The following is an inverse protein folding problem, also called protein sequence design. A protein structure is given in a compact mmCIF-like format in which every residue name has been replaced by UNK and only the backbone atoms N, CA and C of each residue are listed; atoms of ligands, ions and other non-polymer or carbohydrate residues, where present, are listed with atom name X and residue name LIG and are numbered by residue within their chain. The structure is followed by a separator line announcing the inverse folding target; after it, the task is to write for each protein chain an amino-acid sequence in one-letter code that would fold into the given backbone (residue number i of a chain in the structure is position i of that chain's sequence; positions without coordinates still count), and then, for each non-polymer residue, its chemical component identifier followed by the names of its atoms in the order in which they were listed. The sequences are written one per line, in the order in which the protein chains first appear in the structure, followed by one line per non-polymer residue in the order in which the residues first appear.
data_IF_091538743786
#
_entry.id   IF_091538743786
#
_cell.length_a   1.000
_cell.length_b   1.000
_cell.length_c   1.000
_cell.angle_alpha   90.00
_cell.angle_beta   90.00
_cell.angle_gamma   90.00
#
_symmetry.space_group_name_H-M   'P 1'
#
loop_
_entity.id
_entity.type
_entity.pdbx_description
1 polymer ?
#
# COMPACT_ATOMS: atom_id res chain seq x y z
N UNK A 1 25.13 -21.66 7.84
CA UNK A 1 24.84 -20.56 7.15
C UNK A 1 24.82 -19.57 8.37
N UNK A 2 25.48 -18.22 8.40
CA UNK A 2 25.35 -17.70 9.30
C UNK A 2 23.66 -16.74 9.65
N UNK A 3 23.13 -16.50 10.75
CA UNK A 3 21.63 -15.49 10.59
C UNK A 3 21.85 -14.72 9.80
N UNK A 4 22.77 -13.51 9.96
CA UNK A 4 22.65 -12.50 8.81
C UNK A 4 22.70 -12.87 7.43
N UNK A 5 22.97 -13.98 6.98
CA UNK A 5 23.11 -14.65 5.48
C UNK A 5 21.68 -14.95 5.26
N UNK A 6 21.05 -15.78 6.37
CA UNK A 6 19.34 -15.89 6.31
C UNK A 6 18.84 -15.23 6.47
N UNK A 7 18.80 -13.99 6.75
CA UNK A 7 17.81 -12.92 6.90
C UNK A 7 18.09 -12.05 5.81
N UNK A 8 19.01 -12.05 5.01
CA UNK A 8 19.72 -11.32 3.74
C UNK A 8 19.26 -12.05 2.70
N UNK A 9 19.16 -12.91 2.33
CA UNK A 9 18.46 -14.47 1.67
C UNK A 9 17.28 -13.39 1.45
N UNK A 10 16.51 -14.14 2.43
CA UNK A 10 14.47 -13.83 2.74
C UNK A 10 14.71 -12.49 2.34
N UNK A 11 15.08 -11.65 2.66
CA UNK A 11 14.98 -10.10 2.64
C UNK A 11 14.99 -10.19 0.73
N UNK A 12 16.26 -10.47 0.33
CA UNK A 12 16.88 -10.90 -1.13
C UNK A 12 15.47 -11.24 -2.29
N UNK A 13 15.07 -12.20 -1.41
CA UNK A 13 14.12 -12.94 -2.41
C UNK A 13 12.50 -12.30 -2.01
N UNK A 14 12.30 -11.42 -1.13
CA UNK A 14 10.92 -10.75 -1.04
C UNK A 14 10.90 -9.51 -1.88
N UNK A 15 12.17 -8.72 -1.63
CA UNK A 15 12.12 -7.61 -2.40
C UNK A 15 12.53 -7.89 -3.79
N UNK A 16 13.64 -8.70 -4.24
CA UNK A 16 13.62 -9.23 -5.78
C UNK A 16 12.45 -9.56 -6.72
N UNK A 17 11.67 -10.47 -5.36
CA UNK A 17 10.28 -11.22 -6.01
C UNK A 17 9.16 -10.25 -6.40
N UNK A 18 8.95 -9.27 -5.13
CA UNK A 18 8.12 -8.38 -4.77
C UNK A 18 8.17 -7.50 -5.87
N UNK A 19 9.44 -6.30 -6.10
CA UNK A 19 9.19 -5.16 -6.84
C UNK A 19 10.03 -5.44 -8.49
N UNK A 20 10.49 -6.83 -8.65
CA UNK A 20 10.96 -7.22 -10.18
C UNK A 20 9.87 -7.98 -10.62
N UNK A 21 9.89 -9.51 -9.89
CA UNK A 21 8.55 -10.18 -10.34
C UNK A 21 7.42 -9.66 -10.74
N UNK A 22 7.09 -9.51 -9.79
CA UNK A 22 5.47 -9.10 -10.60
C UNK A 22 5.11 -7.75 -10.77
N UNK A 23 5.88 -7.25 -11.13
CA UNK A 23 6.00 -5.76 -12.16
C UNK A 23 6.03 -6.39 -13.51
N UNK A 24 6.86 -7.55 -13.41
CA UNK A 24 6.90 -8.26 -14.95
C UNK A 24 5.75 -9.23 -15.54
N UNK A 25 5.45 -9.95 -14.17
CA UNK A 25 4.02 -10.73 -14.00
C UNK A 25 2.57 -9.92 -14.61
N UNK A 26 2.72 -8.81 -14.36
CA UNK A 26 1.30 -8.05 -14.18
C UNK A 26 1.24 -7.57 -15.84
N UNK A 27 2.59 -7.43 -16.35
CA UNK A 27 3.03 -6.61 -17.70
C UNK A 27 2.12 -7.97 -18.40
N UNK A 28 2.39 -9.16 -18.04
CA UNK A 28 2.70 -10.39 -18.87
C UNK A 28 0.70 -10.28 -18.94
N UNK A 29 0.83 -10.47 -17.48
CA UNK A 29 -1.12 -10.72 -17.32
C UNK A 29 -2.10 -9.56 -18.42
N UNK A 30 -1.23 -8.11 -18.44
CA UNK A 30 -2.04 -7.61 -19.28
C UNK A 30 -2.44 -7.32 -20.64
N UNK A 31 -0.83 -8.44 -21.18
CA UNK A 31 -0.32 -8.41 -22.58
C UNK A 31 -1.58 -9.71 -22.63
N UNK A 32 -1.62 -10.83 -22.12
CA UNK A 32 -2.42 -11.80 -21.62
C UNK A 32 -3.96 -11.55 -22.03
N UNK A 33 -4.80 -10.45 -21.00
CA UNK A 33 -5.99 -10.05 -21.14
C UNK A 33 -6.08 -9.40 -22.19
N UNK A 34 -5.22 -8.78 -22.90
CA UNK A 34 -5.43 -8.14 -24.24
C UNK A 34 -5.77 -8.96 -25.64
N UNK A 35 -4.33 -10.35 -25.17
CA UNK A 35 -4.74 -10.65 -26.52
C UNK A 35 -5.72 -11.86 -26.83
N UNK A 36 -6.21 -12.29 -25.46
CA UNK A 36 -7.28 -13.49 -25.02
C UNK A 36 -8.72 -12.89 -24.65
N UNK A 37 -9.97 -13.74 -25.25
CA UNK A 37 -11.00 -13.25 -25.58
C UNK A 37 -11.35 -14.77 -24.26
N UNK A 38 -11.21 -15.10 -23.35
CA UNK A 38 -11.10 -16.16 -22.37
C UNK A 38 -11.84 -15.40 -21.15
N UNK A 39 -12.82 -15.93 -21.00
CA UNK A 39 -13.59 -15.77 -19.91
C UNK A 39 -15.39 -15.07 -20.51
N UNK A 40 -16.37 -14.26 -19.46
CA UNK A 40 -18.07 -14.23 -20.47
C UNK A 40 -17.67 -13.05 -21.11
N UNK A 41 -18.50 -13.04 -22.27
CA UNK A 41 -18.18 -12.05 -23.38
C UNK A 41 -18.57 -10.82 -22.95
N UNK A 42 -19.07 -10.35 -21.60
CA UNK A 42 -19.12 -9.05 -20.76
C UNK A 42 -18.46 -8.73 -19.94
N UNK A 43 -17.05 -9.87 -20.47
CA UNK A 43 -15.85 -8.74 -19.48
C UNK A 43 -15.34 -7.82 -20.02
N UNK A 44 -14.92 -6.61 -19.67
CA UNK A 44 -14.22 -6.02 -20.50
C UNK A 44 -12.91 -6.08 -20.66
N UNK A 45 -11.72 -5.74 -21.07
CA UNK A 45 -10.27 -5.81 -21.24
C UNK A 45 -9.72 -5.67 -19.95
N UNK A 46 -10.19 -4.95 -18.84
CA UNK A 46 -9.53 -4.41 -17.91
C UNK A 46 -9.85 -5.03 -16.68
N UNK A 47 -10.77 -5.75 -16.52
CA UNK A 47 -11.83 -7.01 -15.96
C UNK A 47 -11.23 -8.25 -15.98
N UNK A 48 -10.52 -8.73 -17.46
CA UNK A 48 -9.97 -9.95 -17.40
C UNK A 48 -8.58 -9.62 -17.22
N UNK A 49 -8.04 -8.82 -17.33
CA UNK A 49 -6.69 -8.00 -16.67
C UNK A 49 -6.64 -8.15 -15.33
N UNK A 50 -7.59 -7.82 -14.43
CA UNK A 50 -7.25 -7.45 -13.19
C UNK A 50 -7.21 -9.14 -12.58
N UNK A 51 -8.40 -10.20 -13.09
CA UNK A 51 -8.23 -11.86 -13.02
C UNK A 51 -7.22 -12.51 -13.18
N UNK A 52 -6.51 -12.32 -14.38
CA UNK A 52 -5.19 -12.55 -14.80
C UNK A 52 -4.04 -12.13 -14.01
N UNK A 53 -4.05 -10.91 -13.32
CA UNK A 53 -3.26 -10.68 -12.44
C UNK A 53 -3.13 -11.07 -10.93
N UNK A 54 -4.61 -11.18 -10.68
CA UNK A 54 -4.98 -12.13 -9.36
C UNK A 54 -4.33 -13.30 -9.40
N UNK A 55 -4.43 -14.19 -10.46
CA UNK A 55 -4.49 -15.08 -10.58
C UNK A 55 -3.23 -15.52 -10.74
N UNK A 56 -2.21 -14.85 -11.46
CA UNK A 56 -0.60 -15.40 -11.67
C UNK A 56 0.22 -15.04 -10.07
N UNK A 57 -0.32 -13.63 -9.73
CA UNK A 57 0.10 -13.50 -8.56
C UNK A 57 -0.50 -14.84 -7.19
N UNK A 58 -0.98 -15.20 -7.12
CA UNK A 58 -1.13 -16.34 -6.44
C UNK A 58 -0.31 -17.83 -7.18
N UNK A 59 -0.45 -17.79 -8.25
CA UNK A 59 0.30 -18.84 -9.08
C UNK A 59 2.09 -18.66 -8.42
N UNK A 60 2.62 -18.03 -9.04
CA UNK A 60 3.91 -17.09 -8.58
C UNK A 60 3.97 -17.87 -7.27
N UNK A 61 3.59 -17.23 -6.73
CA UNK A 61 3.29 -17.40 -4.83
C UNK A 61 3.33 -18.60 -4.21
N UNK A 62 2.90 -19.33 -4.93
CA UNK A 62 2.75 -20.99 -4.70
C UNK A 62 4.26 -21.56 -5.05
N UNK A 63 5.01 -20.77 -6.15
CA UNK A 63 6.22 -21.30 -6.93
C UNK A 63 7.52 -21.03 -5.76
N UNK A 64 7.08 -19.33 -5.38
CA UNK A 64 8.18 -18.98 -4.50
C UNK A 64 8.42 -20.11 -3.04
N UNK A 65 7.04 -20.16 -2.59
CA UNK A 65 7.13 -20.74 -1.16
C UNK A 65 7.38 -22.23 -1.82
N UNK A 66 7.22 -22.69 -3.21
CA UNK A 66 8.31 -24.53 -2.90
C UNK A 66 9.43 -23.66 -3.32
N UNK A 67 9.83 -22.99 -3.90
CA UNK A 67 11.44 -22.57 -3.77
C UNK A 67 11.80 -22.61 -2.35
N UNK A 68 11.15 -22.09 -1.73
CA UNK A 68 11.45 -21.63 -0.41
C UNK A 68 11.91 -22.79 0.63
N UNK A 69 10.76 -24.08 0.60
CA UNK A 69 10.43 -25.02 1.28
C UNK A 69 11.67 -25.56 0.90
N UNK A 70 11.93 -25.94 -0.74
CA UNK A 70 13.17 -26.50 -0.79
C UNK A 70 14.71 -26.16 -0.64
N UNK A 71 14.95 -24.88 -0.84
CA UNK A 71 16.02 -24.18 -0.19
C UNK A 71 16.06 -24.24 1.52
N UNK A 72 15.23 -23.85 2.26
CA UNK A 72 15.12 -24.47 3.33
C UNK A 72 15.68 -25.15 4.35
N UNK A 73 14.89 -26.76 3.04
CA UNK A 73 14.90 -28.23 4.03
C UNK A 73 13.53 -28.12 4.60
N UNK A 74 12.91 -27.31 4.96
CA UNK A 74 11.06 -27.34 5.62
C UNK A 74 10.38 -28.32 5.01
N UNK A 75 10.02 -28.80 5.38
CA UNK A 75 9.05 -30.23 4.63
C UNK A 75 7.66 -29.58 4.33
N UNK A 76 6.64 -30.40 3.44
CA UNK A 76 5.64 -29.89 3.04
C UNK A 76 4.49 -30.26 4.05
N UNK A 77 4.52 -31.03 5.08
CA UNK A 77 3.67 -30.91 5.98
C UNK A 77 3.44 -29.31 7.03
N UNK A 78 3.88 -28.52 6.36
CA UNK A 78 3.72 -27.16 7.03
C UNK A 78 2.37 -27.14 6.40
N UNK A 79 2.30 -27.40 5.11
CA UNK A 79 0.98 -26.95 4.26
C UNK A 79 -0.08 -27.57 5.03
N UNK A 80 0.05 -28.47 6.04
CA UNK A 80 -1.61 -29.25 6.50
C UNK A 80 -1.74 -28.99 7.31
N UNK A 81 -0.80 -28.25 8.49
CA UNK A 81 -0.35 -28.33 9.83
C UNK A 81 -1.60 -27.78 10.62
N UNK A 82 -2.26 -28.44 11.47
CA UNK A 82 -2.99 -28.01 11.55
C UNK A 82 -4.71 -28.10 11.72
N UNK A 83 -4.64 -28.93 10.26
CA UNK A 83 -6.20 -29.34 10.01
C UNK A 83 -7.14 -29.83 10.45
N UNK A 84 -6.21 -31.09 10.76
CA UNK A 84 -7.23 -31.95 11.80
C UNK A 84 -7.50 -30.96 13.58
N UNK A 85 -7.23 -30.01 13.71
CA UNK A 85 -7.11 -29.20 14.91
C UNK A 85 -8.83 -28.28 14.68
N UNK A 86 -10.14 -28.65 14.70
CA UNK A 86 -10.97 -27.52 14.38
C UNK A 86 -11.29 -26.85 15.45
N UNK A 87 -10.88 -26.64 16.65
CA UNK A 87 -10.56 -26.11 17.55
C UNK A 87 -10.10 -25.03 16.88
N UNK A 88 -8.48 -24.90 16.65
CA UNK A 88 -7.66 -24.09 16.24
C UNK A 88 -7.97 -23.44 14.81
N UNK A 89 -9.01 -24.14 14.01
CA UNK A 89 -9.34 -23.47 13.11
C UNK A 89 -10.44 -22.70 13.08
N UNK A 90 -11.38 -22.89 14.66
CA UNK A 90 -12.40 -21.50 14.49
C UNK A 90 -11.33 -20.32 15.89
N UNK A 91 -10.43 -20.70 16.54
CA UNK A 91 -9.54 -20.18 16.81
C UNK A 91 -9.37 -19.03 15.74
N UNK A 92 -8.76 -19.74 14.84
CA UNK A 92 -8.30 -18.90 13.71
C UNK A 92 -9.61 -17.72 13.32
N UNK A 93 -11.01 -18.10 13.25
CA UNK A 93 -11.88 -17.17 12.53
C UNK A 93 -12.24 -16.30 13.86
N UNK A 94 -12.17 -16.71 14.70
CA UNK A 94 -12.09 -15.26 15.79
C UNK A 94 -10.87 -14.14 15.98
N UNK A 95 -9.90 -15.08 15.58
CA UNK A 95 -8.95 -13.97 15.21
C UNK A 95 -8.97 -13.27 14.48
N UNK A 96 -9.21 -13.95 13.42
CA UNK A 96 -9.07 -12.62 11.74
C UNK A 96 -10.36 -12.10 12.08
N UNK A 97 -11.14 -12.02 12.81
CA UNK A 97 -12.18 -11.13 12.86
C UNK A 97 -11.71 -9.82 14.16
N UNK A 98 -11.00 -10.56 15.19
CA UNK A 98 -10.65 -9.06 16.02
C UNK A 98 -9.27 -8.57 15.11
N UNK A 99 -8.64 -8.87 14.40
CA UNK A 99 -7.63 -8.15 14.08
C UNK A 99 -8.10 -7.71 12.54
N UNK A 100 -8.87 -7.93 11.81
CA UNK A 100 -10.20 -6.28 11.17
C UNK A 100 -10.41 -5.75 12.06
N UNK A 101 -10.94 -5.47 13.24
CA UNK A 101 -11.68 -4.41 14.41
C UNK A 101 -10.00 -3.69 14.92
N UNK A 102 -9.53 -4.16 15.28
CA UNK A 102 -8.09 -3.93 15.77
C UNK A 102 -7.69 -2.85 14.63
N UNK A 103 -7.12 -3.43 13.64
CA UNK A 103 -6.66 -2.78 12.47
C UNK A 103 -7.63 -1.54 12.15
N UNK A 104 -8.73 -1.85 11.91
CA UNK A 104 -9.76 -0.83 11.50
C UNK A 104 -9.72 0.60 11.97
N UNK A 105 -9.78 0.16 13.85
CA UNK A 105 -9.72 1.13 15.22
C UNK A 105 -8.57 2.18 14.72
N UNK A 106 -7.40 1.41 14.82
CA UNK A 106 -5.50 1.61 14.56
C UNK A 106 -5.66 3.16 13.42
N UNK A 107 -5.84 2.03 12.15
CA UNK A 107 -6.44 2.94 10.91
C UNK A 107 -7.31 4.25 10.77
N UNK A 108 -7.94 4.27 11.66
CA UNK A 108 -8.88 4.88 11.93
C UNK A 108 -8.32 6.22 12.91
N UNK A 109 -8.04 6.07 13.94
CA UNK A 109 -6.99 6.61 14.93
C UNK A 109 -5.88 8.07 14.13
N UNK A 110 -5.17 6.98 13.30
CA UNK A 110 -3.98 7.63 12.61
C UNK A 110 -4.66 8.55 11.23
N UNK A 111 -6.14 8.11 10.82
CA UNK A 111 -6.50 8.91 9.87
C UNK A 111 -6.85 10.31 10.89
N UNK A 112 -7.66 10.45 11.82
CA UNK A 112 -8.57 11.13 12.47
C UNK A 112 -6.93 12.35 13.12
N UNK A 113 -5.93 11.44 13.48
CA UNK A 113 -4.55 12.04 13.92
C UNK A 113 -4.30 12.83 12.66
N UNK A 114 -3.95 12.38 11.55
CA UNK A 114 -3.20 12.90 10.01
C UNK A 114 -3.92 14.02 9.62
N UNK A 115 -5.29 14.16 9.91
CA UNK A 115 -6.39 15.16 9.48
C UNK A 115 -6.04 16.29 10.86
N UNK A 116 -5.90 16.23 11.77
CA UNK A 116 -5.86 17.00 12.81
C UNK A 116 -4.41 17.93 12.51
N UNK A 117 -3.33 17.36 12.56
CA UNK A 117 -1.85 17.48 12.28
C UNK A 117 -1.94 18.78 11.09
N UNK A 118 -2.79 18.29 9.75
CA UNK A 118 -2.74 19.06 8.54
C UNK A 118 -3.79 20.27 8.96
N UNK A 119 -4.65 20.11 9.72
CA UNK A 119 -5.32 20.99 10.26
C UNK A 119 -4.45 22.66 10.78
N UNK A 120 -4.06 22.45 11.53
CA UNK A 120 -2.60 22.91 12.26
C UNK A 120 -1.70 23.32 11.62
N UNK A 121 -1.47 22.61 10.70
CA UNK A 121 -0.58 23.42 9.65
C UNK A 121 -0.65 24.58 8.52
N UNK A 122 -1.98 24.15 8.20
CA UNK A 122 -2.61 24.83 7.47
C UNK A 122 -3.33 26.58 8.74
N UNK A 123 -3.66 26.67 9.73
CA UNK A 123 -4.01 27.62 10.63
C UNK A 123 -2.92 28.10 11.33
N UNK A 124 -1.38 27.77 11.19
CA UNK A 124 0.25 28.65 11.45
C UNK A 124 -0.16 29.78 10.55
N UNK A 125 -0.15 31.19 10.99
CA UNK A 125 -0.21 31.93 10.42
C UNK A 125 0.80 31.72 9.62
N UNK A 126 1.06 32.35 8.13
CA UNK A 126 2.29 32.98 7.97
C UNK A 126 2.64 33.73 8.77
N UNK A 127 3.83 33.34 9.37
CA UNK A 127 3.99 34.40 10.52
C UNK A 127 5.31 35.16 9.09
N UNK A 128 4.65 35.61 8.12
CA UNK A 128 5.15 36.72 7.60
C UNK A 128 6.29 37.67 8.72
N UNK A 129 7.37 37.65 8.23
CA UNK A 129 8.19 38.30 7.76
C UNK A 129 8.02 39.69 7.18
N UNK A 130 7.26 40.20 7.96
CA UNK A 130 6.60 41.61 8.13
C UNK A 130 7.35 42.50 8.63
N UNK A 131 8.46 41.77 9.44
CA UNK A 131 9.36 42.48 10.07
C UNK A 131 10.57 42.93 8.66
N UNK A 132 10.46 41.98 7.66
CA UNK A 132 11.86 42.32 6.96
C UNK A 132 11.55 42.89 5.69
N UNK A 133 10.26 43.59 5.43
CA UNK A 133 10.04 44.27 4.27
C UNK A 133 10.12 45.94 4.70
N UNK A 134 10.60 46.28 5.73
CA UNK A 134 10.47 47.44 6.30
C UNK A 134 12.28 47.82 6.27
N UNK A 135 13.03 46.53 6.30
CA UNK A 135 14.51 46.95 6.20
C UNK A 135 15.37 46.81 5.18
N UNK A 136 14.33 45.64 3.55
CA UNK A 136 14.81 46.01 2.43
C UNK A 136 14.72 47.25 1.62
N UNK A 137 13.62 47.93 2.01
CA UNK A 137 13.58 49.33 1.21
C UNK A 137 14.96 50.18 1.38
N UNK A 138 15.36 50.09 2.49
CA UNK A 138 15.87 51.53 2.76
C UNK A 138 17.43 50.78 2.37
N UNK A 139 17.40 49.27 2.19
CA UNK A 139 18.83 48.80 1.23
C UNK A 139 18.70 48.76 -0.10
N UNK A 140 17.39 48.63 -0.95
CA UNK A 140 17.31 48.64 -2.60
C UNK A 140 17.73 50.10 -2.67
N UNK A 141 17.72 51.36 -2.19
CA UNK A 141 18.09 52.90 -2.49
C UNK A 141 19.15 53.09 -2.11
N UNK A 142 20.10 52.36 -1.57
CA UNK A 142 21.96 51.90 -1.33
C UNK A 142 22.71 50.96 -2.49
N UNK A 143 21.44 50.04 -3.09
CA UNK A 143 22.27 49.45 -3.86
C UNK A 143 21.62 49.86 -5.44
N UNK A 144 21.05 50.45 -5.52
CA UNK A 144 20.99 50.91 -7.06
C UNK A 144 21.87 51.86 -7.36
N UNK A 145 22.55 52.63 -6.42
CA UNK A 145 23.33 53.49 -6.69
C UNK A 145 24.74 52.87 -7.18
N UNK A 146 25.11 51.51 -6.76
CA UNK A 146 26.16 50.36 -7.10
C UNK A 146 26.29 50.14 -8.08
N UNK A 147 24.90 49.85 -8.55
CA UNK A 147 25.21 48.67 -9.93
C UNK A 147 24.75 49.28 -11.15
N UNK A 148 24.77 50.76 -11.36
CA UNK A 148 25.20 51.91 -12.26
C UNK A 148 26.61 51.67 -12.84
N UNK A 149 27.56 50.73 -11.92
CA UNK A 149 29.18 50.61 -12.29
C UNK A 149 29.61 49.74 -12.16
N UNK A 150 28.95 48.60 -13.10
CA UNK A 150 29.03 47.12 -13.02
C UNK A 150 28.14 46.29 -13.76
N UNK A 151 27.85 46.27 -14.99
CA UNK A 151 27.05 45.52 -15.95
C UNK A 151 28.35 45.03 -17.08
N UNK A 152 29.01 43.96 -16.67
CA UNK A 152 29.75 43.41 -17.81
C UNK A 152 30.41 41.45 -17.14
N UNK A 153 29.79 41.02 -18.30
CA UNK A 153 29.89 39.77 -19.01
C UNK A 153 29.69 38.17 -18.02
N UNK A 154 29.60 37.26 -18.67
CA UNK A 154 29.08 35.79 -18.16
C UNK A 154 28.23 35.65 -17.82
N UNK A 155 27.29 34.89 -18.22
CA UNK A 155 27.46 33.23 -19.20
C UNK A 155 26.39 32.31 -19.22
N UNK A 156 25.80 32.31 -20.25
CA UNK A 156 25.41 31.28 -20.49
C UNK A 156 26.14 29.83 -20.28
N UNK A 157 25.63 28.75 -19.73
CA UNK A 157 25.33 27.28 -20.21
C UNK A 157 24.51 26.22 -19.39
N UNK A 158 23.52 25.45 -19.92
CA UNK A 158 23.26 24.21 -19.67
C UNK A 158 22.25 23.59 -18.53
N UNK A 159 21.72 22.81 -19.14
CA UNK A 159 20.54 21.72 -18.51
C UNK A 159 19.83 21.11 -19.26
N UNK A 160 19.76 20.43 -20.19
CA UNK A 160 19.26 19.18 -20.92
C UNK A 160 18.96 17.95 -19.84
N UNK A 161 17.70 17.95 -19.83
CA UNK A 161 17.16 16.52 -18.74
C UNK A 161 16.10 16.43 -19.67
N UNK A 162 15.98 15.04 -20.07
CA UNK A 162 14.78 13.79 -20.33
C UNK A 162 13.30 14.37 -19.75
N UNK A 163 12.92 14.06 -21.12
CA UNK A 163 11.40 14.42 -21.10
C UNK A 163 10.87 12.53 -21.75
N UNK A 164 10.70 12.18 -20.82
CA UNK A 164 9.58 11.02 -21.29
C UNK A 164 8.38 10.97 -20.99
N UNK A 165 7.42 11.35 -21.90
CA UNK A 165 6.17 10.52 -22.44
C UNK A 165 5.05 10.91 -20.97
N UNK A 166 4.72 11.60 -21.30
CA UNK A 166 3.12 12.36 -20.58
C UNK A 166 1.87 12.28 -21.69
N UNK A 167 1.26 11.51 -21.14
CA UNK A 167 -0.06 11.22 -22.60
C UNK A 167 -1.25 12.58 -22.68
N UNK A 168 -0.78 13.01 -24.34
CA UNK A 168 -1.53 14.02 -24.61
C UNK A 168 -3.24 13.89 -24.58
N UNK A 169 -3.82 14.09 -22.94
CA UNK A 169 -5.32 14.87 -22.95
C UNK A 169 -6.06 15.72 -23.28
N UNK A 170 -6.52 15.54 -24.62
CA UNK A 170 -7.84 16.62 -25.45
C UNK A 170 -7.87 17.52 -24.57
N UNK A 171 -7.48 18.91 -25.19
CA UNK A 171 -7.52 20.16 -24.63
C UNK A 171 -9.51 20.79 -25.00
N UNK A 172 -10.46 19.97 -23.93
CA UNK A 172 -11.50 20.67 -24.06
C UNK A 172 -11.90 22.28 -24.31
N UNK A 173 -12.74 22.52 -24.95
CA UNK A 173 -13.26 23.60 -25.12
C UNK A 173 -13.20 24.96 -24.54
N UNK A 174 -12.14 25.99 -24.40
CA UNK A 174 -12.72 27.64 -23.93
C UNK A 174 -14.14 27.81 -23.55
N UNK A 175 -14.77 27.70 -22.51
CA UNK A 175 -15.37 28.82 -22.15
C UNK A 175 -15.79 29.98 -21.74
N UNK A 176 -16.77 31.19 -21.70
CA UNK A 176 -16.70 32.13 -21.88
C UNK A 176 -16.37 32.86 -20.85
N UNK A 177 -15.61 33.88 -21.08
CA UNK A 177 -14.72 34.26 -20.09
C UNK A 177 -15.85 35.04 -18.79
N UNK A 178 -16.15 34.50 -17.91
CA UNK A 178 -17.32 35.07 -16.86
C UNK A 178 -17.00 36.73 -16.06
N UNK A 179 -18.31 37.41 -15.90
CA UNK A 179 -18.68 38.37 -15.87
C UNK A 179 -18.10 38.60 -14.15
N UNK A 180 -17.36 40.25 -13.87
CA UNK A 180 -16.61 40.49 -12.63
C UNK A 180 -17.87 40.37 -11.59
N UNK A 181 -17.18 39.50 -10.22
CA UNK A 181 -18.00 39.06 -9.04
C UNK A 181 -18.24 40.57 -8.39
N UNK A 182 -19.30 40.10 -7.55
CA UNK A 182 -20.19 41.57 -7.11
C UNK A 182 -19.44 41.96 -5.73
N UNK A 183 -19.03 42.82 -5.39
CA UNK A 183 -18.42 43.54 -4.35
C UNK A 183 -19.19 43.46 -3.23
N UNK A 184 -18.92 42.55 -2.20
CA UNK A 184 -19.65 42.55 -0.98
C UNK A 184 -19.80 41.42 -0.24
N UNK A 185 -19.56 40.26 -0.89
CA UNK A 185 -19.37 38.54 0.30
C UNK A 185 -18.17 38.53 0.62
N UNK A 186 -18.14 39.34 2.52
CA UNK A 186 -18.12 38.99 3.47
C UNK A 186 -17.67 37.46 3.63
N UNK A 187 -16.17 37.68 3.42
CA UNK A 187 -15.17 36.73 3.66
C UNK A 187 -15.84 36.24 5.26
N UNK A 188 -16.85 34.91 4.78
CA UNK A 188 -17.03 34.32 6.52
C UNK A 188 -16.11 33.72 6.89
N UNK A 189 -15.19 34.26 7.72
CA UNK A 189 -14.03 33.65 8.96
C UNK A 189 -14.87 31.94 9.07
N UNK A 190 -14.11 31.18 8.12
CA UNK A 190 -14.57 29.62 8.41
C UNK A 190 -13.71 29.58 9.91
N UNK A 191 -14.80 29.53 10.89
CA UNK A 191 -14.33 28.90 12.61
C UNK A 191 -14.89 27.76 12.50
N UNK A 192 -13.96 26.95 12.82
CA UNK A 192 -14.14 25.25 13.61
C UNK A 192 -14.63 24.48 12.26
N UNK A 193 -13.79 23.69 12.07
CA UNK A 193 -13.81 22.24 10.76
C UNK A 193 -15.33 21.65 10.94
N UNK A 194 -16.05 22.44 10.24
CA UNK A 194 -17.96 21.98 9.77
C UNK A 194 -17.78 20.29 10.11
N UNK A 195 -18.14 19.74 10.55
CA UNK A 195 -18.30 18.25 11.14
C UNK A 195 -18.84 17.24 9.53
N UNK A 196 -19.22 18.29 8.41
CA UNK A 196 -20.07 17.73 7.44
C UNK A 196 -18.69 17.43 6.34
N UNK A 197 -17.90 18.57 6.39
CA UNK A 197 -16.35 18.38 5.67
C UNK A 197 -15.45 17.44 6.30
N UNK A 198 -15.67 16.80 7.32
CA UNK A 198 -15.12 15.62 8.05
C UNK A 198 -15.10 14.41 7.60
N UNK A 199 -16.49 14.42 7.28
CA UNK A 199 -17.19 13.04 6.89
C UNK A 199 -16.98 12.74 5.45
N UNK A 200 -17.13 13.97 4.28
CA UNK A 200 -16.34 13.96 3.35
C UNK A 200 -14.72 13.62 3.09
N UNK A 201 -13.96 13.88 4.01
CA UNK A 201 -12.57 13.66 4.19
C UNK A 201 -12.64 12.33 4.75
N UNK A 202 -13.18 11.62 4.81
CA UNK A 202 -13.22 10.16 5.39
C UNK A 202 -13.72 9.11 4.42
N UNK A 203 -14.76 9.50 3.65
CA UNK A 203 -15.20 8.98 2.40
C UNK A 203 -14.45 8.94 1.42
N UNK A 204 -13.46 10.41 0.96
CA UNK A 204 -12.35 10.12 0.32
C UNK A 204 -11.40 9.53 0.31
N UNK A 205 -11.26 9.14 1.77
CA UNK A 205 -9.86 8.92 1.94
C UNK A 205 -10.31 7.27 1.96
N UNK A 206 -11.43 6.72 2.59
CA UNK A 206 -11.93 5.02 2.42
C UNK A 206 -11.61 4.91 0.92
N UNK A 207 -12.48 5.84 -0.50
CA UNK A 207 -12.66 5.59 -2.01
C UNK A 207 -10.97 5.65 -2.33
N UNK A 208 -10.30 6.06 -1.95
CA UNK A 208 -8.38 5.67 -2.32
C UNK A 208 -8.28 4.50 -1.90
N UNK A 209 -8.49 3.94 -0.70
CA UNK A 209 -8.06 2.80 0.09
C UNK A 209 -8.63 1.49 -0.86
N UNK A 210 -9.18 1.58 -1.95
CA UNK A 210 -9.80 0.48 -2.08
C UNK A 210 -9.03 0.04 -3.70
N UNK A 211 -7.87 1.14 -3.97
CA UNK A 211 -7.01 0.71 -5.19
C UNK A 211 -5.46 0.11 -4.89
N UNK A 212 -4.84 -0.16 -5.68
CA UNK A 212 -3.62 -1.02 -5.47
C UNK A 212 -4.12 -2.58 -5.93
N UNK A 213 -3.55 -3.34 -5.02
CA UNK A 213 -3.97 -4.77 -5.09
C UNK A 213 -5.30 -5.11 -4.30
N UNK A 214 -5.72 -4.33 -3.41
CA UNK A 214 -7.55 -4.47 -3.16
C UNK A 214 -8.32 -4.58 -4.75
N UNK A 215 -8.06 -3.74 -5.34
CA UNK A 215 -8.85 -3.37 -6.40
C UNK A 215 -9.01 -4.91 -7.34
N UNK A 216 -7.95 -5.50 -7.60
CA UNK A 216 -8.13 -7.06 -8.10
C UNK A 216 -9.00 -7.81 -7.67
N UNK A 217 -8.77 -8.11 -6.17
CA UNK A 217 -9.82 -9.04 -5.44
C UNK A 217 -11.46 -8.71 -5.78
N UNK A 218 -11.17 -6.93 -5.31
CA UNK A 218 -12.87 -6.42 -5.25
C UNK A 218 -13.51 -6.45 -6.86
N UNK A 219 -12.57 -6.35 -8.14
CA UNK A 219 -12.85 -7.11 -8.98
C UNK A 219 -13.29 -8.39 -9.33
N UNK A 220 -12.24 -8.97 -8.98
CA UNK A 220 -12.27 -11.06 -9.09
C UNK A 220 -13.68 -11.23 -8.73
N UNK A 221 -13.89 -10.86 -7.27
CA UNK A 221 -15.38 -10.83 -6.58
C UNK A 221 -16.80 -10.56 -7.30
N UNK A 222 -16.41 -9.73 -7.72
CA UNK A 222 -17.54 -8.93 -9.15
C UNK A 222 -17.36 -10.05 -10.63
N UNK A 223 -16.56 -10.49 -10.75
CA UNK A 223 -16.58 -10.99 -12.10
C UNK A 223 -16.61 -12.98 -11.97
N UNK A 224 -15.89 -13.02 -10.72
CA UNK A 224 -15.88 -14.52 -10.86
C UNK A 224 -17.17 -15.16 -9.99
N UNK A 225 -17.67 -16.81 -9.81
CA UNK A 225 -18.59 -17.19 -8.94
C UNK A 225 -17.50 -17.08 -7.47
N UNK A 226 -18.67 -16.89 -6.24
CA UNK A 226 -17.72 -16.51 -5.37
C UNK A 226 -16.65 -16.96 -5.05
N UNK A 227 -16.79 -18.61 -5.13
CA UNK A 227 -15.70 -19.79 -4.57
C UNK A 227 -14.42 -20.06 -5.54
N UNK A 228 -14.50 -19.27 -6.63
CA UNK A 228 -13.45 -19.09 -7.53
C UNK A 228 -12.46 -17.92 -7.10
N UNK A 229 -13.24 -17.00 -6.75
CA UNK A 229 -12.42 -15.65 -6.17
C UNK A 229 -12.01 -15.75 -4.85
N UNK A 230 -12.67 -16.54 -3.90
CA UNK A 230 -12.28 -17.34 -2.63
C UNK A 230 -11.45 -18.15 -2.58
N UNK A 231 -11.24 -18.96 -3.76
CA UNK A 231 -10.14 -19.65 -4.45
C UNK A 231 -8.88 -19.45 -4.38
N UNK A 232 -8.56 -18.18 -5.32
CA UNK A 232 -7.83 -17.45 -5.48
C UNK A 232 -7.12 -16.62 -4.76
N UNK A 233 -7.90 -15.98 -3.66
CA UNK A 233 -7.39 -15.20 -2.54
C UNK A 233 -7.22 -16.26 -1.77
N UNK A 234 -7.48 -17.18 -1.28
CA UNK A 234 -7.50 -18.19 -0.17
C UNK A 234 -5.79 -18.85 -0.72
N UNK A 235 -5.54 -18.92 -1.72
CA UNK A 235 -3.79 -19.76 -2.40
C UNK A 235 -3.25 -18.36 -1.59
N UNK A 236 -3.57 -16.94 -2.19
CA UNK A 236 -2.61 -16.27 -2.18
C UNK A 236 -2.05 -15.80 -0.47
N UNK A 237 -3.17 -15.55 -0.11
CA UNK A 237 -3.35 -15.81 1.39
C UNK A 237 -2.45 -16.82 2.37
N UNK A 238 -2.60 -18.33 1.75
CA UNK A 238 -2.18 -19.16 2.24
C UNK A 238 -0.72 -19.14 2.04
N UNK A 239 0.10 -18.80 1.27
CA UNK A 239 1.04 -18.67 0.28
C UNK A 239 1.61 -17.54 1.09
N UNK A 240 1.24 -16.43 1.28
CA UNK A 240 1.80 -15.29 2.36
C UNK A 240 2.70 -15.82 4.07
N UNK A 241 1.48 -16.30 4.28
CA UNK A 241 1.30 -16.80 5.40
C UNK A 241 2.44 -17.80 5.55
N UNK A 242 2.17 -18.93 4.73
CA UNK A 242 3.73 -19.80 4.32
C UNK A 242 5.27 -18.95 4.44
N UNK A 243 5.39 -18.49 3.81
CA UNK A 243 6.52 -17.53 3.59
C UNK A 243 7.14 -16.95 5.21
N UNK A 244 6.15 -16.15 5.63
CA UNK A 244 6.24 -15.10 6.72
C UNK A 244 6.08 -15.79 7.91
N UNK A 245 5.07 -17.03 8.07
CA UNK A 245 5.53 -17.32 9.41
C UNK A 245 6.11 -18.96 9.71
N UNK A 246 5.26 -19.81 8.36
CA UNK A 246 6.05 -21.26 8.00
C UNK A 246 7.35 -21.06 7.81
N UNK A 247 8.17 -20.45 6.72
CA UNK A 247 8.91 -20.33 6.56
C UNK A 247 10.16 -19.83 7.48
N UNK A 248 9.67 -18.13 7.21
CA UNK A 248 11.04 -17.14 7.79
C UNK A 248 11.13 -17.21 9.12
N UNK A 249 10.08 -17.55 10.13
CA UNK A 249 10.09 -17.44 11.37
C UNK A 249 10.77 -19.16 12.02
N UNK A 250 10.29 -20.46 11.24
CA UNK A 250 11.37 -21.48 11.24
C UNK A 250 12.23 -21.64 11.03
N UNK A 251 12.95 -20.43 9.79
CA UNK A 251 14.34 -20.65 9.26
C UNK A 251 15.16 -20.20 10.23
N UNK A 252 14.41 -18.69 10.97
CA UNK A 252 15.12 -17.92 11.49
C UNK A 252 15.39 -17.96 13.02
N UNK A 253 14.38 -19.36 13.51
CA UNK A 253 14.44 -20.20 14.75
C UNK A 253 15.69 -20.00 16.18
N UNK A 254 16.74 -20.08 15.29
CA UNK A 254 18.08 -20.07 15.83
C UNK A 254 18.37 -18.68 16.12
N UNK A 255 18.43 -18.06 15.44
CA UNK A 255 18.71 -16.78 16.03
C UNK A 255 17.77 -15.32 16.99
N UNK A 256 17.02 -16.43 17.75
CA UNK A 256 16.07 -16.42 18.68
C UNK A 256 14.60 -15.50 18.06
N UNK A 257 13.79 -15.59 19.08
CA UNK A 257 12.54 -14.87 18.93
C UNK A 257 12.12 -13.55 18.29
N UNK A 258 13.24 -12.41 18.92
CA UNK A 258 13.57 -11.24 18.47
C UNK A 258 13.67 -10.66 17.09
N UNK A 259 14.70 -11.70 16.49
CA UNK A 259 15.22 -11.01 15.45
C UNK A 259 14.16 -12.19 14.15
N UNK A 260 14.20 -13.14 14.61
CA UNK A 260 12.48 -13.57 13.47
C UNK A 260 11.68 -13.11 13.50
N UNK A 261 10.88 -13.09 14.63
CA UNK A 261 9.59 -11.76 14.58
C UNK A 261 9.77 -10.65 13.66
N UNK A 262 10.78 -9.58 14.21
CA UNK A 262 10.71 -8.59 13.48
C UNK A 262 11.18 -8.91 11.85
N UNK A 263 11.89 -9.56 11.66
CA UNK A 263 12.09 -9.95 10.31
C UNK A 263 11.22 -10.35 10.08
N UNK A 264 10.22 -11.34 10.25
CA UNK A 264 9.25 -11.61 9.10
C UNK A 264 7.94 -10.52 9.30
N UNK A 265 7.77 -10.09 10.52
CA UNK A 265 6.77 -8.70 10.38
C UNK A 265 7.08 -7.04 9.57
N UNK A 266 8.61 -7.10 9.65
CA UNK A 266 8.94 -6.51 8.25
C UNK A 266 8.49 -6.68 7.03
N UNK A 267 9.09 -7.59 6.64
CA UNK A 267 9.07 -8.13 5.35
C UNK A 267 7.48 -8.21 4.59
N UNK A 268 6.80 -8.76 5.87
CA UNK A 268 5.35 -9.20 5.73
C UNK A 268 4.86 -7.56 5.45
N UNK A 269 4.40 -6.27 6.15
CA UNK A 269 4.18 -5.14 5.90
C UNK A 269 4.93 -4.40 4.89
N UNK A 270 6.63 -4.61 4.74
CA UNK A 270 6.89 -3.72 3.46
C UNK A 270 6.12 -4.21 1.89
N UNK A 271 5.73 -6.00 2.01
CA UNK A 271 5.50 -6.45 0.93
C UNK A 271 3.77 -5.87 0.75
N UNK A 272 3.30 -5.73 2.25
CA UNK A 272 1.55 -4.67 1.66
C UNK A 272 1.77 -3.53 1.24
N UNK A 273 2.87 -2.78 1.81
CA UNK A 273 3.01 -1.86 1.23
C UNK A 273 3.37 -1.53 -0.62
N UNK A 274 3.90 -2.44 -1.28
CA UNK A 274 4.04 -2.51 -2.80
C UNK A 274 3.24 -2.76 -3.53
N UNK A 275 2.95 -1.69 -4.52
CA UNK A 275 1.51 -2.03 -5.66
C UNK A 275 0.36 -0.93 -5.23
N UNK A 276 0.87 -0.40 -3.87
CA UNK A 276 -0.20 0.87 -3.28
C UNK A 276 0.48 1.77 -4.76
N UNK A 277 -0.84 3.22 -4.78
CA UNK A 277 -0.37 4.10 -5.28
C UNK A 277 -0.42 5.47 -4.46
N UNK A 278 -0.59 5.41 -3.37
CA UNK A 278 -0.45 6.18 -2.54
C UNK A 278 -0.62 5.94 -1.04
N UNK A 279 -0.08 6.64 -0.36
CA UNK A 279 0.85 6.55 1.18
C UNK A 279 -0.97 5.93 1.89
N UNK A 280 -1.80 6.84 1.55
CA UNK A 280 -3.07 6.70 1.71
C UNK A 280 -3.81 5.61 1.87
N UNK A 281 -3.78 5.51 0.45
CA UNK A 281 -4.38 3.62 -0.32
C UNK A 281 -3.58 2.92 0.85
N UNK A 282 -2.22 2.93 1.24
CA UNK A 282 -1.07 2.01 1.64
C UNK A 282 -1.72 1.57 3.17
N UNK A 283 -1.70 2.63 3.99
CA UNK A 283 -2.27 3.14 5.32
C UNK A 283 -3.21 1.51 5.98
N UNK A 284 -4.16 1.16 5.17
CA UNK A 284 -5.13 0.27 5.66
C UNK A 284 -4.27 -1.21 5.69
N UNK A 285 -3.51 -1.42 4.37
CA UNK A 285 -2.89 -2.62 4.43
C UNK A 285 -1.80 -2.65 5.33
N UNK A 286 -1.01 -1.74 5.76
CA UNK A 286 0.17 -1.59 6.22
C UNK A 286 -0.26 -2.04 7.90
N UNK A 287 -0.99 -1.51 8.04
CA UNK A 287 -1.77 -0.99 9.92
C UNK A 287 -2.05 -2.19 9.75
N UNK A 288 -2.87 -3.09 9.27
CA UNK A 288 -3.52 -4.46 9.36
C UNK A 288 -2.31 -5.37 9.42
N UNK A 289 -1.23 -5.16 8.43
CA UNK A 289 -0.50 -6.11 8.44
C UNK A 289 0.90 -5.81 9.17
N UNK A 290 0.93 -4.97 9.98
CA UNK A 290 1.17 -5.13 11.36
C UNK A 290 0.62 -5.66 12.65
N UNK A 291 -0.80 -4.97 12.70
CA UNK A 291 -1.43 -6.09 13.63
C UNK A 291 -1.40 -7.70 13.65
N UNK A 292 -1.80 -8.27 12.15
CA UNK A 292 -1.47 -9.54 11.78
C UNK A 292 -0.15 -9.78 11.64
N UNK A 293 0.95 -8.80 11.55
CA UNK A 293 2.28 -9.60 11.73
C UNK A 293 2.62 -10.00 12.79
N UNK A 294 2.53 -9.18 13.86
CA UNK A 294 2.61 -9.41 15.44
C UNK A 294 1.45 -10.64 15.70
N UNK A 295 1.02 -10.21 15.86
CA UNK A 295 -0.56 -11.14 16.03
C UNK A 295 -0.35 -12.73 15.83
N UNK A 296 -0.13 -12.87 14.38
CA UNK A 296 0.59 -14.50 13.36
C UNK A 296 1.95 -15.09 13.89
N UNK A 297 2.84 -13.97 14.22
CA UNK A 297 4.35 -14.10 14.33
C UNK A 297 4.14 -14.42 16.03
N UNK A 298 3.29 -14.35 17.02
CA UNK A 298 3.41 -14.59 18.30
C UNK A 298 2.48 -15.82 18.56
N UNK A 299 1.38 -15.74 17.94
CA UNK A 299 1.07 -17.34 17.77
C UNK A 299 1.82 -18.64 17.11
N UNK A 300 2.42 -18.36 16.35
CA UNK A 300 3.60 -19.55 15.21
C UNK A 300 4.51 -20.02 16.10
N UNK A 301 4.56 -19.04 17.19
CA UNK A 301 6.06 -18.75 17.32
C UNK A 301 6.06 -20.07 18.67
N UNK A 302 4.74 -19.67 19.29
CA UNK A 302 4.00 -20.94 20.78
C UNK A 302 3.14 -22.46 19.99
N UNK A 303 2.82 -21.69 18.93
CA UNK A 303 2.09 -23.06 17.89
C UNK A 303 2.32 -22.93 16.79
N UNK A 304 3.41 -23.89 16.41
CA UNK A 304 4.12 -23.75 14.94
C UNK A 304 2.85 -24.27 13.64
N UNK A 305 1.69 -24.15 14.01
CA UNK A 305 0.71 -24.53 12.64
C UNK A 305 0.32 -23.71 12.12
N UNK A 306 0.57 -23.39 10.66
CA UNK A 306 -0.11 -22.26 9.68
C UNK A 306 -1.33 -22.54 9.89
N UNK A 307 -1.98 -23.42 9.44
CA UNK A 307 -3.12 -23.19 8.90
C UNK A 307 -4.52 -22.83 9.39
N UNK A 308 -4.45 -22.68 11.42
CA UNK A 308 -5.15 -21.74 11.95
C UNK A 308 -4.93 -20.42 11.51
N UNK A 309 -3.67 -19.97 10.81
CA UNK A 309 -3.62 -18.34 10.50
C UNK A 309 -4.13 -18.16 9.27
N UNK A 310 -3.80 -19.33 8.39
CA UNK A 310 -4.41 -19.03 6.73
C UNK A 310 -5.84 -18.85 7.03
N UNK A 311 -6.48 -19.42 8.04
CA UNK A 311 -8.08 -19.12 8.40
C UNK A 311 -8.65 -17.83 8.53
N UNK A 312 -7.55 -17.27 9.82
CA UNK A 312 -7.64 -16.29 10.44
C UNK A 312 -7.38 -15.17 9.28
N UNK A 313 -6.44 -14.92 8.90
CA UNK A 313 -5.65 -14.17 7.11
C UNK A 313 -6.79 -14.50 6.59
N UNK A 314 -7.54 -14.99 5.69
CA UNK A 314 -9.13 -15.51 5.10
C UNK A 314 -10.03 -14.58 5.91
N UNK A 315 -10.20 -14.39 6.80
CA UNK A 315 -11.69 -14.20 7.16
C UNK A 315 -11.43 -12.80 7.20
N UNK A 316 -10.15 -11.96 8.18
CA UNK A 316 -9.47 -10.64 8.57
C UNK A 316 -9.88 -10.42 6.41
N UNK A 317 -9.70 -10.89 5.24
CA UNK A 317 -10.00 -10.49 4.23
C UNK A 317 -11.06 -10.25 3.70
N UNK A 318 -12.02 -11.65 3.89
CA UNK A 318 -13.26 -11.68 3.58
C UNK A 318 -13.83 -10.33 3.92
N UNK A 319 -14.13 -9.84 5.20
CA UNK A 319 -14.56 -8.87 5.67
C UNK A 319 -14.26 -7.44 5.24
N UNK A 320 -12.47 -7.51 5.24
CA UNK A 320 -12.34 -6.41 4.53
C UNK A 320 -12.79 -5.90 3.43
N UNK A 321 -13.10 -6.48 2.45
CA UNK A 321 -13.07 -6.40 1.31
C UNK A 321 -14.72 -6.45 0.62
N UNK A 322 -15.62 -7.11 1.65
CA UNK A 322 -17.07 -6.96 1.35
C UNK A 322 -17.61 -6.28 1.65
#
# INVERSE_FOLDING_TARGET
MSTAWRVATLAAVVVVYYWFGKTLLFRGARRLAAATRIGPSHWGTAQRADVFELAAAGASHVLVVAALLAVTGIGPGMLVSGLARPDLLALGVLLGVGELALGSLLCRALIELSLTRGARARTRPARRTAGAAGAGERRAADSANRRAAGAGVRGALLGARIRGVVGRGDRGALGPVGAPAPPGSARRSRTAADPADQGQSLRSWLGRSRGGWIRHHLTSLKVLPLWAALGLTGVQVASEELVFRGVALTWLREAGPLVALTTSVVLFVLMQAFFMSSWQGAMFPVVGGIVMGVVHGLVFWTTPLVVPLVVAHVVFFVFAVI
#
